data_IF_531833602926
#
_entry.id   IF_531833602926
#
_cell.length_a   1.000
_cell.length_b   1.000
_cell.length_c   1.000
_cell.angle_alpha   90.00
_cell.angle_beta   90.00
_cell.angle_gamma   90.00
#
_symmetry.space_group_name_H-M   'P 1'
#
loop_
_entity.id
_entity.type
_entity.pdbx_description
1 polymer ?
#
# COMPACT_ATOMS: atom_id res chain seq x y z
N UNK A 1 -19.80 9.95 9.10
CA UNK A 1 -19.03 9.57 7.69
C UNK A 1 -17.53 8.91 8.50
N UNK A 2 -16.91 8.17 7.77
CA UNK A 2 -15.97 7.29 8.38
C UNK A 2 -14.26 8.17 8.05
N UNK A 3 -13.69 8.19 8.85
CA UNK A 3 -12.49 8.74 9.29
C UNK A 3 -11.42 7.91 9.63
N UNK A 4 -10.25 8.18 9.59
CA UNK A 4 -9.01 7.46 10.33
C UNK A 4 -8.61 8.34 11.52
N UNK A 5 -8.83 6.87 12.64
CA UNK A 5 -8.51 7.73 14.03
C UNK A 5 -6.84 7.35 14.14
N UNK A 6 -6.36 6.97 13.22
CA UNK A 6 -4.77 5.98 13.47
C UNK A 6 -4.12 5.60 12.46
N UNK A 7 -2.99 6.13 12.08
CA UNK A 7 -2.14 5.26 11.05
C UNK A 7 -0.80 5.13 11.60
N UNK A 8 -0.07 3.60 11.81
CA UNK A 8 0.90 3.55 12.04
C UNK A 8 1.53 2.27 11.93
N UNK A 9 1.94 2.74 11.26
CA UNK A 9 3.89 1.68 10.29
C UNK A 9 4.96 1.23 11.78
N UNK A 10 5.22 0.00 11.30
CA UNK A 10 5.96 -1.22 11.84
C UNK A 10 7.11 -1.01 10.72
N UNK A 11 7.94 -0.61 11.31
CA UNK A 11 9.18 -0.60 10.15
C UNK A 11 10.21 -1.41 11.02
N UNK A 12 10.55 -2.82 10.72
CA UNK A 12 11.65 -3.49 11.98
C UNK A 12 12.97 -3.68 11.23
N UNK A 13 13.86 -4.45 11.18
CA UNK A 13 14.85 -4.72 10.31
C UNK A 13 15.72 -3.99 10.51
N UNK A 14 16.85 -4.37 9.64
CA UNK A 14 17.91 -3.25 9.24
C UNK A 14 18.11 -2.64 7.91
N UNK A 15 18.12 -1.27 7.75
CA UNK A 15 18.34 -0.48 6.44
C UNK A 15 19.73 -1.20 5.79
N UNK A 16 19.35 -1.35 4.61
CA UNK A 16 20.12 -1.89 3.56
C UNK A 16 20.14 -1.52 2.19
N UNK A 17 21.70 -1.11 2.18
CA UNK A 17 21.47 -0.14 0.56
C UNK A 17 21.22 -1.10 -0.44
N UNK A 18 20.52 -0.31 -1.61
CA UNK A 18 20.02 -1.16 -2.77
C UNK A 18 21.27 -2.24 -3.15
N UNK A 19 22.63 -1.20 -3.31
CA UNK A 19 23.82 -1.98 -4.49
C UNK A 19 24.03 -3.06 -3.15
N UNK A 20 23.93 -2.95 -2.17
CA UNK A 20 24.14 -4.52 -1.17
C UNK A 20 23.84 -5.12 -1.25
N UNK A 21 22.24 -4.92 -2.09
CA UNK A 21 21.43 -6.02 -1.95
C UNK A 21 22.10 -7.49 -2.67
N UNK A 22 21.76 -8.72 -2.24
CA UNK A 22 22.14 -10.07 -3.20
C UNK A 22 21.44 -9.80 -4.69
N UNK A 23 20.41 -9.03 -5.01
CA UNK A 23 20.03 -9.03 -6.23
C UNK A 23 20.77 -8.02 -7.35
N UNK A 24 21.27 -7.03 -6.43
CA UNK A 24 22.37 -5.87 -7.15
C UNK A 24 23.32 -6.76 -7.94
N UNK A 25 24.25 -8.08 -7.43
CA UNK A 25 25.29 -8.81 -8.36
C UNK A 25 24.94 -9.46 -9.54
N UNK A 26 23.35 -10.02 -9.28
CA UNK A 26 22.81 -11.32 -10.47
C UNK A 26 22.44 -9.96 -11.52
N UNK A 27 22.21 -8.54 -11.97
CA UNK A 27 22.05 -7.74 -12.37
C UNK A 27 22.56 -7.72 -14.12
N UNK A 28 21.94 -7.82 -15.05
CA UNK A 28 22.99 -7.57 -16.36
C UNK A 28 22.84 -6.04 -16.14
N UNK A 29 23.37 -5.08 -17.78
CA UNK A 29 23.88 -3.42 -17.84
C UNK A 29 22.42 -3.09 -18.05
N UNK A 30 21.93 -3.48 -18.65
CA UNK A 30 20.58 -3.18 -19.19
C UNK A 30 19.86 -2.88 -17.54
N UNK A 31 19.62 -4.03 -16.70
CA UNK A 31 18.73 -3.72 -15.67
C UNK A 31 19.51 -2.82 -14.69
N UNK A 32 20.40 -2.73 -14.61
CA UNK A 32 21.73 -1.86 -13.49
C UNK A 32 21.21 -0.66 -13.82
N UNK A 33 21.05 -0.53 -15.16
CA UNK A 33 20.98 1.37 -15.37
C UNK A 33 19.33 1.73 -15.11
N UNK A 34 18.39 0.31 -15.21
CA UNK A 34 16.95 0.70 -14.93
C UNK A 34 17.20 0.86 -12.70
N UNK A 35 18.27 -0.13 -12.18
CA UNK A 35 17.75 -0.37 -10.91
C UNK A 35 18.34 1.22 -10.37
N UNK A 36 19.82 1.74 -10.79
CA UNK A 36 19.85 2.80 -10.03
C UNK A 36 19.41 4.05 -10.66
N UNK A 37 18.38 3.85 -11.44
CA UNK A 37 17.34 5.04 -11.72
C UNK A 37 16.18 4.85 -10.97
N UNK A 38 15.81 4.11 -10.37
CA UNK A 38 14.16 4.18 -9.42
C UNK A 38 14.11 5.22 -8.33
N UNK A 39 15.66 5.91 -7.91
CA UNK A 39 15.50 6.81 -7.03
C UNK A 39 15.26 5.98 -5.69
N UNK A 40 15.78 5.00 -5.36
CA UNK A 40 15.74 4.74 -4.05
C UNK A 40 17.07 3.77 -3.51
N UNK A 41 17.45 4.23 -2.31
CA UNK A 41 18.93 4.31 -1.75
C UNK A 41 18.83 3.07 -0.80
N UNK A 42 17.65 2.88 0.14
CA UNK A 42 18.14 1.60 1.12
C UNK A 42 16.30 1.05 0.60
N UNK A 43 16.40 0.20 1.38
CA UNK A 43 15.28 -1.17 1.79
C UNK A 43 15.60 -1.45 3.09
N UNK A 44 14.49 -1.77 4.38
CA UNK A 44 14.57 -2.65 5.34
C UNK A 44 14.31 -3.53 5.23
N UNK A 45 15.41 -4.22 5.51
CA UNK A 45 14.93 -5.74 5.54
C UNK A 45 14.94 -6.59 6.98
N UNK A 46 13.96 -7.40 7.32
CA UNK A 46 13.91 -7.90 8.76
C UNK A 46 13.52 -9.47 7.99
N UNK A 47 14.51 -10.31 8.74
CA UNK A 47 14.78 -11.77 8.40
C UNK A 47 14.20 -12.09 9.37
N UNK A 48 13.13 -11.89 10.59
CA UNK A 48 12.83 -12.47 11.97
C UNK A 48 11.28 -12.61 12.03
N UNK A 49 11.27 -11.50 10.78
CA UNK A 49 9.46 -11.51 10.94
C UNK A 49 8.95 -11.82 9.77
N UNK A 50 7.57 -13.01 10.30
CA UNK A 50 6.98 -12.56 9.03
C UNK A 50 5.94 -11.34 8.89
N UNK A 51 5.29 -12.34 7.34
CA UNK A 51 3.94 -10.73 7.03
C UNK A 51 2.90 -10.82 8.41
N UNK A 52 2.23 -11.66 9.07
CA UNK A 52 1.64 -11.73 9.96
C UNK A 52 2.22 -10.85 11.43
N UNK A 53 3.46 -11.10 11.80
CA UNK A 53 4.14 -10.54 12.65
C UNK A 53 4.29 -9.25 12.49
N UNK A 54 4.94 -8.44 10.90
CA UNK A 54 4.41 -7.10 10.45
C UNK A 54 3.41 -6.45 11.14
N UNK A 55 2.00 -7.44 10.46
CA UNK A 55 1.17 -6.66 10.60
C UNK A 55 0.41 -6.45 11.81
N UNK A 56 0.39 -7.41 12.66
CA UNK A 56 0.04 -7.57 14.12
C UNK A 56 0.94 -6.15 14.83
N UNK A 57 2.36 -6.09 14.62
CA UNK A 57 3.36 -5.27 15.47
C UNK A 57 2.73 -3.58 15.45
N UNK A 58 2.25 -3.50 13.70
CA UNK A 58 1.62 -2.13 13.33
C UNK A 58 0.23 -2.16 13.91
N UNK A 59 -0.31 -3.29 13.93
CA UNK A 59 -1.89 -3.16 14.32
C UNK A 59 -2.14 -2.98 16.16
N UNK A 60 -1.13 -3.32 17.19
CA UNK A 60 -1.22 -3.50 18.05
C UNK A 60 -0.58 -1.48 18.38
N UNK A 61 0.71 -0.75 17.52
CA UNK A 61 0.89 0.49 17.41
C UNK A 61 0.07 1.65 17.08
N UNK A 62 -1.05 1.21 16.41
CA UNK A 62 -2.38 1.75 15.62
C UNK A 62 -3.66 2.01 16.99
N UNK A 63 -3.61 0.60 17.29
CA UNK A 63 -4.48 0.90 18.85
C UNK A 63 -4.03 1.84 19.77
N UNK A 64 -3.11 1.59 20.09
CA UNK A 64 -2.38 2.77 21.36
C UNK A 64 -2.41 3.76 20.49
N UNK A 65 -2.48 4.05 19.35
CA UNK A 65 -2.01 5.66 18.93
C UNK A 65 -3.64 6.23 18.88
N UNK A 66 -4.44 5.47 18.55
CA UNK A 66 -6.14 5.73 18.85
C UNK A 66 -6.53 5.58 20.04
N UNK A 67 -6.08 5.11 21.30
CA UNK A 67 -6.25 4.70 22.70
C UNK A 67 -7.58 4.13 22.81
N UNK A 68 -7.49 3.14 21.84
CA UNK A 68 -8.27 1.97 21.79
C UNK A 68 -7.78 0.85 22.45
N UNK A 69 -8.73 -0.08 23.07
CA UNK A 69 -8.15 -1.53 23.73
C UNK A 69 -8.41 -2.92 22.40
N UNK A 70 -7.65 -3.66 22.85
CA UNK A 70 -7.65 -4.75 21.84
C UNK A 70 -9.25 -5.30 21.57
N UNK A 71 -9.61 -5.17 22.67
CA UNK A 71 -11.25 -5.87 22.99
C UNK A 71 -12.39 -4.73 22.79
N UNK A 72 -12.05 -3.85 22.27
CA UNK A 72 -12.75 -2.64 21.83
C UNK A 72 -12.92 -2.51 20.02
N UNK A 73 -12.28 -3.50 19.40
CA UNK A 73 -11.88 -3.74 17.42
C UNK A 73 -13.63 -4.12 17.39
N UNK A 74 -13.64 -3.90 16.52
CA UNK A 74 -15.20 -4.68 16.12
C UNK A 74 -15.03 -5.29 15.16
N UNK A 75 -14.18 -5.27 13.95
CA UNK A 75 -14.02 -5.80 12.92
C UNK A 75 -12.52 -5.43 12.36
N UNK A 76 -11.47 -6.62 12.13
CA UNK A 76 -10.34 -6.51 11.48
C UNK A 76 -10.03 -7.06 10.33
N UNK A 77 -9.95 -6.23 9.27
CA UNK A 77 -9.25 -6.74 8.29
C UNK A 77 -7.95 -6.72 7.77
N UNK A 78 -7.41 -7.71 7.47
CA UNK A 78 -6.48 -8.39 6.90
C UNK A 78 -6.04 -8.00 6.01
N UNK A 79 -5.24 -6.88 5.58
CA UNK A 79 -4.39 -6.87 4.08
C UNK A 79 -3.96 -7.96 3.88
N UNK A 80 -3.63 -9.29 3.15
CA UNK A 80 -3.27 -10.28 3.09
C UNK A 80 -1.71 -10.22 2.44
N UNK A 81 -0.41 -10.56 2.79
CA UNK A 81 0.93 -10.90 1.43
C UNK A 81 0.42 -11.80 0.63
N UNK A 82 1.24 -11.43 -0.50
CA UNK A 82 1.36 -12.75 -1.49
C UNK A 82 1.57 -13.85 -1.37
N UNK A 83 2.41 -14.32 -0.50
CA UNK A 83 2.70 -15.73 0.20
C UNK A 83 2.34 -15.63 0.92
N UNK A 84 1.40 -15.99 1.82
CA UNK A 84 1.29 -17.38 2.99
C UNK A 84 2.12 -18.15 3.48
N UNK A 85 3.02 -18.17 4.47
CA UNK A 85 3.72 -18.85 5.25
C UNK A 85 3.46 -20.56 4.86
N UNK A 86 2.64 -20.62 5.40
CA UNK A 86 1.89 -22.02 5.03
C UNK A 86 0.41 -22.08 4.46
N UNK A 87 -0.20 -23.20 4.08
CA UNK A 87 -1.08 -23.29 3.42
C UNK A 87 -2.28 -23.77 3.99
N UNK A 88 -3.32 -23.32 3.82
CA UNK A 88 -4.32 -24.12 4.84
C UNK A 88 -4.54 -23.28 6.11
N UNK A 89 -3.54 -22.24 6.25
CA UNK A 89 -4.08 -21.38 7.77
C UNK A 89 -4.73 -20.05 7.63
N UNK A 90 -5.35 -19.24 8.62
CA UNK A 90 -5.57 -18.27 8.70
C UNK A 90 -4.67 -17.12 9.30
N UNK A 91 -4.07 -16.29 8.27
CA UNK A 91 -3.14 -15.36 8.62
C UNK A 91 -4.27 -14.17 9.11
N UNK A 92 -4.81 -13.94 8.89
CA UNK A 92 -6.15 -13.00 9.27
C UNK A 92 -6.52 -13.67 11.34
N UNK A 93 -6.75 -14.60 11.38
CA UNK A 93 -6.85 -15.15 12.55
C UNK A 93 -5.77 -15.27 13.44
N UNK A 94 -4.10 -15.41 12.62
CA UNK A 94 -3.11 -15.70 13.14
C UNK A 94 -2.89 -14.31 13.92
N UNK A 95 -3.56 -12.98 13.08
CA UNK A 95 -3.14 -11.64 13.48
C UNK A 95 -3.92 -11.02 14.50
N UNK A 96 -5.04 -11.39 14.69
CA UNK A 96 -6.32 -11.01 15.28
C UNK A 96 -5.59 -12.01 17.02
N UNK A 97 -5.33 -13.29 16.96
CA UNK A 97 -4.56 -13.68 18.26
C UNK A 97 -3.59 -13.01 18.35
N UNK A 98 -2.84 -12.66 17.79
CA UNK A 98 -1.36 -11.69 18.15
C UNK A 98 -1.46 -10.22 18.85
N UNK A 99 -2.91 -9.73 18.25
CA UNK A 99 -3.08 -8.29 18.67
C UNK A 99 -4.01 -8.54 20.02
N UNK A 100 -5.04 -9.56 20.16
CA UNK A 100 -5.47 -10.02 21.85
C UNK A 100 -7.50 -8.94 21.00
N UNK A 101 -7.39 -8.79 19.88
CA UNK A 101 -8.98 -8.52 19.03
C UNK A 101 -9.66 -9.78 19.36
N UNK A 102 -10.23 -11.06 20.32
CA UNK A 102 -10.87 -11.82 20.30
C UNK A 102 -12.01 -11.80 19.71
N UNK A 103 -12.44 -10.32 20.33
CA UNK A 103 -13.98 -10.24 19.60
C UNK A 103 -14.53 -9.89 18.26
N UNK A 104 -13.39 -9.64 17.34
CA UNK A 104 -13.47 -9.44 16.58
C UNK A 104 -13.81 -9.88 15.58
N UNK A 105 -14.72 -9.51 14.44
CA UNK A 105 -15.26 -10.38 13.40
C UNK A 105 -14.08 -10.49 12.66
N UNK A 106 -12.95 -11.07 12.29
CA UNK A 106 -11.78 -11.19 11.55
C UNK A 106 -11.70 -11.56 9.89
N UNK A 107 -11.25 -11.00 8.73
CA UNK A 107 -11.16 -11.62 7.53
C UNK A 107 -9.85 -11.17 6.85
N UNK A 108 -9.90 -11.82 5.53
CA UNK A 108 -8.60 -11.27 4.45
C UNK A 108 -8.60 -10.61 3.39
N UNK A 109 -8.60 -9.36 3.04
CA UNK A 109 -8.81 -8.80 1.65
C UNK A 109 -7.43 -8.92 0.59
N UNK A 110 -7.41 -9.24 -0.43
CA UNK A 110 -6.20 -9.88 -1.41
C UNK A 110 -7.05 -9.73 -3.01
N UNK A 111 -5.53 -10.02 -3.73
CA UNK A 111 -5.59 -10.36 -5.10
C UNK A 111 -5.44 -9.30 -5.84
N UNK A 112 -5.84 -7.53 -4.98
CA UNK A 112 -5.07 -6.66 -5.55
C UNK A 112 -4.11 -5.99 -5.97
N UNK A 113 -2.93 -6.79 -5.32
CA UNK A 113 -1.80 -6.49 -5.08
C UNK A 113 -1.66 -4.79 -3.87
N UNK A 114 -0.80 -4.13 -4.42
CA UNK A 114 -0.96 -2.65 -4.05
C UNK A 114 -2.25 -2.11 -3.43
N UNK A 115 -2.73 -2.06 -4.47
CA UNK A 115 -4.52 -1.61 -4.21
C UNK A 115 -5.50 -2.60 -3.76
N UNK A 116 -5.24 -3.66 -2.90
CA UNK A 116 -5.68 -4.31 -1.53
C UNK A 116 -5.63 -3.59 -0.33
N UNK A 117 -5.19 -2.80 0.15
CA UNK A 117 -5.75 -1.48 1.10
C UNK A 117 -6.51 -0.56 0.51
N UNK A 118 -6.68 -0.03 -0.47
CA UNK A 118 -7.94 0.53 -1.08
C UNK A 118 -9.26 -0.44 -1.06
N UNK A 119 -9.34 -1.34 -1.10
CA UNK A 119 -10.38 -2.56 -0.94
C UNK A 119 -10.46 -2.82 0.58
N UNK A 120 -9.76 -2.70 1.45
CA UNK A 120 -9.65 -3.13 2.88
C UNK A 120 -10.39 -1.28 3.25
N UNK A 121 -10.43 -0.43 2.66
CA UNK A 121 -10.78 0.56 3.15
C UNK A 121 -12.23 1.26 2.56
N UNK A 122 -12.97 0.52 1.27
CA UNK A 122 -13.81 0.21 1.16
C UNK A 122 -15.10 -0.71 2.28
N UNK A 123 -14.37 -1.68 2.00
CA UNK A 123 -14.99 -2.57 3.39
C UNK A 123 -15.02 -2.47 4.58
N UNK A 124 -13.97 -1.57 4.96
CA UNK A 124 -14.01 -1.22 6.69
C UNK A 124 -15.26 0.53 6.63
N UNK A 125 -15.25 0.92 5.49
CA UNK A 125 -16.25 2.27 5.41
C UNK A 125 -17.65 1.59 5.46
N UNK A 126 -17.63 0.04 4.36
CA UNK A 126 -19.22 -0.52 4.47
C UNK A 126 -19.63 -1.12 5.90
N UNK A 127 -18.68 -2.06 6.52
CA UNK A 127 -18.61 -2.28 7.45
C UNK A 127 -19.12 -1.52 8.72
N UNK A 128 -18.94 -0.11 9.05
CA UNK A 128 -19.23 0.56 9.92
C UNK A 128 -20.60 1.32 9.38
N UNK A 129 -21.00 1.52 8.08
CA UNK A 129 -22.04 1.62 7.66
C UNK A 129 -22.83 0.67 7.66
N UNK A 130 -22.70 -0.39 7.89
CA UNK A 130 -24.02 -1.24 7.94
C UNK A 130 -24.36 -1.75 9.09
N UNK A 131 -23.13 -1.50 10.46
CA UNK A 131 -23.45 -1.75 11.83
C UNK A 131 -23.48 -0.71 12.74
N UNK A 132 -24.14 0.01 12.54
CA UNK A 132 -24.41 1.14 13.32
C UNK A 132 -24.34 0.95 15.25
N UNK A 133 -24.36 -0.35 15.59
CA UNK A 133 -23.02 -0.73 17.02
C UNK A 133 -22.26 -0.95 16.87
N UNK A 134 -21.13 -1.05 15.81
CA UNK A 134 -19.56 -0.61 15.42
C UNK A 134 -18.89 0.43 15.64
N UNK A 135 -17.86 0.61 16.07
CA UNK A 135 -17.21 2.23 16.09
C UNK A 135 -15.52 1.73 15.72
N UNK A 136 -14.78 0.61 15.94
CA UNK A 136 -13.44 0.55 15.88
C UNK A 136 -13.35 -0.36 14.44
N UNK A 137 -12.92 -0.46 13.21
CA UNK A 137 -12.27 -1.15 12.49
C UNK A 137 -10.83 -1.18 12.23
N UNK A 138 -10.03 -1.89 12.37
CA UNK A 138 -9.00 -2.31 12.66
C UNK A 138 -8.53 -2.81 10.93
N UNK A 139 -7.24 -1.93 9.89
CA UNK A 139 -6.82 -2.70 9.03
C UNK A 139 -5.80 -2.84 9.44
N UNK A 140 -4.99 -3.90 8.92
CA UNK A 140 -3.62 -4.38 9.34
C UNK A 140 -2.75 -5.14 7.86
N UNK A 141 -1.73 -4.92 7.89
CA UNK A 141 -1.07 -5.36 6.52
C UNK A 141 0.71 -5.64 7.18
N UNK A 142 1.24 -6.68 7.09
CA UNK A 142 2.54 -7.17 6.53
C UNK A 142 3.14 -7.06 5.31
N UNK A 143 4.05 -5.82 4.78
CA UNK A 143 4.78 -6.40 3.71
C UNK A 143 6.03 -6.82 3.29
N UNK A 144 6.08 -8.21 2.54
CA UNK A 144 7.71 -8.75 1.95
C UNK A 144 7.55 -9.37 1.03
N UNK A 145 8.57 -9.05 0.27
CA UNK A 145 8.87 -9.36 -1.14
C UNK A 145 8.11 -10.88 -0.95
N UNK A 146 7.43 -11.41 -2.46
CA UNK A 146 7.18 -13.19 -2.49
C UNK A 146 8.10 -13.70 -3.12
N UNK A 147 9.30 -13.25 -3.19
CA UNK A 147 10.36 -14.48 -3.46
C UNK A 147 11.68 -13.99 -2.55
N UNK A 148 12.77 -14.60 -3.34
CA UNK A 148 14.03 -13.98 -2.28
C UNK A 148 14.63 -13.01 -2.97
N UNK A 149 14.17 -12.58 -4.58
CA UNK A 149 14.50 -11.18 -4.73
C UNK A 149 13.50 -10.15 -4.85
N UNK A 150 14.20 -9.06 -4.59
CA UNK A 150 13.49 -7.18 -4.10
C UNK A 150 13.60 -6.82 -5.33
N UNK A 151 14.23 -7.06 -6.19
CA UNK A 151 13.98 -6.11 -7.36
C UNK A 151 12.71 -6.84 -8.36
N UNK A 152 11.88 -5.72 -8.34
CA UNK A 152 10.82 -6.47 -9.64
C UNK A 152 10.74 -5.51 -10.51
N UNK A 153 12.13 -5.99 -11.46
CA UNK A 153 12.32 -5.65 -13.03
C UNK A 153 10.63 -5.02 -13.77
N UNK A 154 10.96 -4.13 -13.80
CA UNK A 154 12.09 -2.91 -13.97
C UNK A 154 10.82 -1.61 -13.26
N UNK A 155 10.47 -2.23 -12.45
CA UNK A 155 9.68 -1.36 -11.61
C UNK A 155 10.08 -0.82 -10.74
N UNK A 156 10.40 -1.19 -9.51
CA UNK A 156 11.22 -1.37 -7.50
C UNK A 156 12.02 -2.61 -7.13
N UNK A 157 12.23 -1.87 -6.42
CA UNK A 157 13.12 -2.70 -5.07
C UNK A 157 11.64 -2.65 -4.02
N UNK A 158 11.70 -4.08 -3.28
CA UNK A 158 10.98 -4.20 -2.19
C UNK A 158 11.63 -4.08 -0.79
N UNK A 159 11.23 -3.40 0.36
CA UNK A 159 11.11 -3.57 1.48
C UNK A 159 10.40 -4.36 2.24
N UNK A 160 10.57 -4.44 3.72
CA UNK A 160 9.92 -5.07 4.46
C UNK A 160 9.09 -4.34 5.74
N UNK A 161 7.84 -4.23 6.31
CA UNK A 161 7.53 -3.43 7.20
C UNK A 161 5.99 -3.64 7.33
N UNK A 162 5.35 -3.25 8.31
CA UNK A 162 3.93 -3.18 8.56
C UNK A 162 3.25 -2.16 8.62
N UNK A 163 1.95 -1.72 8.22
CA UNK A 163 1.04 -0.83 8.70
C UNK A 163 -0.28 -1.16 9.43
N UNK A 164 -1.03 -0.44 10.15
CA UNK A 164 -2.61 -0.66 10.30
C UNK A 164 -2.70 0.96 10.12
N UNK A 165 -3.88 0.80 10.17
CA UNK A 165 -5.35 1.80 10.24
C UNK A 165 -6.42 1.86 11.02
N UNK A 166 -6.61 2.62 12.25
CA UNK A 166 -7.58 2.46 12.75
C UNK A 166 -8.98 3.44 11.95
N UNK A 167 -9.88 2.83 11.80
CA UNK A 167 -11.01 3.65 10.85
C UNK A 167 -12.54 3.80 12.00
N UNK A 168 -12.80 5.19 11.68
CA UNK A 168 -13.98 5.25 12.90
C UNK A 168 -14.78 6.19 12.57
N UNK A 169 -16.31 6.60 13.05
CA UNK A 169 -17.08 7.60 12.63
C UNK A 169 -16.36 8.55 13.43
N UNK A 170 -16.66 9.51 13.04
CA UNK A 170 -16.34 11.17 12.88
C UNK A 170 -14.94 11.19 13.06
N UNK A 171 -13.98 10.40 13.00
CA UNK A 171 -12.54 10.23 12.82
C UNK A 171 -11.70 11.82 12.07
N UNK A 172 -10.84 11.89 11.98
CA UNK A 172 -10.04 12.96 11.01
C UNK A 172 -8.43 12.16 11.05
N UNK A 173 -8.13 12.05 10.06
CA UNK A 173 -8.27 12.62 8.32
C UNK A 173 -10.17 11.95 8.00
N UNK A 174 -10.55 12.69 7.20
CA UNK A 174 -12.14 12.29 6.93
C UNK A 174 -11.84 11.59 5.39
N UNK A 175 -12.41 10.77 5.04
CA UNK A 175 -12.63 9.78 3.64
C UNK A 175 -13.77 10.44 3.29
N UNK A 176 -13.75 11.73 2.42
CA UNK A 176 -14.90 12.44 1.55
C UNK A 176 -15.38 11.15 0.67
N UNK A 177 -14.20 10.74 -0.24
CA UNK A 177 -14.88 9.42 -1.36
C UNK A 177 -13.89 8.47 -1.72
N UNK A 178 -14.28 7.77 -2.13
CA UNK A 178 -13.44 6.72 -2.68
C UNK A 178 -13.65 6.42 -4.11
N UNK A 179 -12.79 5.36 -5.47
CA UNK A 179 -13.09 5.43 -6.63
C UNK A 179 -12.04 3.87 -6.50
N UNK A 180 -12.65 2.91 -7.05
CA UNK A 180 -11.49 1.35 -7.28
C UNK A 180 -12.61 1.01 -8.65
N UNK A 181 -11.25 0.75 -9.76
CA UNK A 181 -11.31 0.25 -11.06
C UNK A 181 -10.48 -0.64 -10.96
N UNK A 182 -10.79 -2.41 -11.60
CA UNK A 182 -9.91 -3.30 -12.40
C UNK A 182 -10.05 -3.37 -13.84
N UNK A 183 -9.35 -4.07 -14.27
CA UNK A 183 -9.01 -4.49 -15.56
C UNK A 183 -8.37 -6.15 -15.68
N UNK A 184 -9.44 -6.91 -15.96
CA UNK A 184 -8.76 -8.12 -16.00
C UNK A 184 -8.03 -8.91 -17.20
N UNK A 185 -7.54 -7.97 -18.50
CA UNK A 185 -6.94 -8.44 -19.32
C UNK A 185 -5.32 -8.25 -19.12
N UNK A 186 -4.55 -7.84 -17.69
CA UNK A 186 -3.85 -8.16 -17.12
C UNK A 186 -3.45 -8.94 -15.88
N UNK A 187 -4.17 -9.86 -15.38
CA UNK A 187 -3.93 -10.35 -14.55
C UNK A 187 -2.91 -11.39 -14.09
N UNK A 188 -2.49 -11.47 -15.34
CA UNK A 188 -0.90 -12.49 -15.25
C UNK A 188 0.31 -11.68 -15.85
N UNK A 189 0.44 -10.30 -15.81
CA UNK A 189 0.97 -9.28 -16.34
C UNK A 189 2.28 -9.82 -15.75
N UNK A 190 2.08 -10.01 -14.20
CA UNK A 190 3.06 -10.03 -12.97
C UNK A 190 2.79 -11.48 -12.38
N UNK A 191 4.23 -11.61 -12.43
CA UNK A 191 3.22 -13.75 -12.20
C UNK A 191 5.22 -14.55 -11.40
N UNK A 192 4.60 -15.33 -10.43
CA UNK A 192 5.63 -16.53 -10.06
C UNK A 192 5.27 -17.47 -10.33
N UNK A 193 5.89 -18.50 -11.59
CA UNK A 193 5.88 -19.61 -11.26
C UNK A 193 6.67 -20.25 -10.39
N UNK A 194 5.93 -20.77 -9.23
CA UNK A 194 6.39 -21.46 -7.86
C UNK A 194 6.28 -23.31 -8.05
N UNK A 195 5.26 -23.48 -8.73
CA UNK A 195 4.65 -24.69 -8.63
C UNK A 195 6.06 -25.76 -9.12
N UNK A 196 6.38 -26.47 -8.42
CA UNK A 196 7.73 -27.67 -8.45
C UNK A 196 9.18 -26.78 -8.60
N UNK A 197 8.89 -25.85 -7.98
CA UNK A 197 10.30 -24.94 -7.65
C UNK A 197 10.63 -24.46 -6.09
N UNK A 198 12.07 -25.04 -5.08
CA UNK A 198 12.22 -24.24 -4.69
C UNK A 198 12.42 -22.83 -4.40
N UNK A 199 11.94 -22.69 -3.48
CA UNK A 199 11.81 -21.13 -2.67
C UNK A 199 12.98 -20.36 -3.44
N UNK A 200 13.92 -20.88 -3.50
CA UNK A 200 15.67 -20.19 -3.83
C UNK A 200 15.28 -19.46 -5.16
N UNK A 201 14.58 -20.54 -6.15
CA UNK A 201 14.33 -20.17 -7.30
C UNK A 201 13.11 -19.80 -7.75
N UNK A 202 12.44 -19.13 -6.92
CA UNK A 202 11.12 -18.09 -7.33
C UNK A 202 11.73 -16.81 -8.33
N UNK A 203 10.74 -16.57 -9.11
CA UNK A 203 11.33 -15.30 -9.58
C UNK A 203 9.73 -14.32 -9.80
N UNK A 204 10.07 -13.13 -9.92
CA UNK A 204 8.55 -12.36 -10.16
C UNK A 204 9.36 -12.33 -11.55
N UNK A 205 8.36 -11.85 -12.56
CA UNK A 205 8.97 -12.06 -13.79
C UNK A 205 6.90 -11.43 -14.93
N UNK A 206 8.19 -10.51 -15.30
CA UNK A 206 7.11 -9.40 -16.30
C UNK A 206 6.74 -10.30 -17.82
N UNK A 207 5.07 -10.81 -18.09
CA UNK A 207 5.10 -11.56 -19.03
C UNK A 207 5.12 -10.64 -20.16
N UNK A 208 5.57 -9.22 -20.53
CA UNK A 208 5.72 -8.22 -21.20
C UNK A 208 6.04 -7.01 -21.25
N UNK A 209 7.15 -6.48 -21.20
CA UNK A 209 7.93 -5.37 -20.67
C UNK A 209 7.13 -4.20 -21.91
N UNK A 210 6.90 -5.10 -23.21
CA UNK A 210 6.04 -3.50 -23.75
C UNK A 210 4.63 -3.66 -23.71
N UNK A 211 3.97 -4.18 -22.99
CA UNK A 211 2.73 -3.90 -22.48
C UNK A 211 3.13 -3.11 -21.33
N UNK A 212 3.65 -3.65 -20.12
CA UNK A 212 3.82 -2.91 -19.22
C UNK A 212 4.08 -1.27 -19.26
N UNK A 213 5.25 -0.84 -20.27
CA UNK A 213 5.82 0.14 -20.36
C UNK A 213 4.36 1.25 -21.08
N UNK A 214 4.10 0.64 -22.03
CA UNK A 214 3.55 1.83 -22.92
C UNK A 214 1.44 1.17 -22.69
N UNK A 215 1.29 0.38 -22.99
CA UNK A 215 -0.38 -0.28 -22.80
C UNK A 215 -0.71 0.04 -21.29
N UNK A 216 -0.14 -0.30 -20.34
CA UNK A 216 -0.45 -0.10 -19.19
C UNK A 216 -0.68 1.32 -18.35
N UNK A 217 0.81 1.87 -18.77
CA UNK A 217 0.74 3.09 -18.56
C UNK A 217 0.25 3.91 -18.88
N UNK A 218 -1.02 4.13 -20.31
CA UNK A 218 -1.45 4.54 -20.66
C UNK A 218 -2.53 4.65 -20.52
N UNK A 219 -2.63 3.11 -20.11
CA UNK A 219 -3.96 2.72 -19.78
C UNK A 219 -4.49 3.67 -17.97
N UNK A 220 -3.37 2.94 -16.97
CA UNK A 220 -3.25 3.96 -16.05
C UNK A 220 -3.24 5.04 -15.27
N UNK A 221 -2.83 5.97 -16.13
CA UNK A 221 -3.22 7.23 -16.93
C UNK A 221 -4.84 8.09 -16.77
N UNK A 222 -4.58 6.88 -18.00
CA UNK A 222 -6.76 7.19 -18.53
C UNK A 222 -7.31 7.21 -16.93
N UNK A 223 -7.01 6.22 -16.24
CA UNK A 223 -7.73 5.37 -15.36
C UNK A 223 -7.86 6.22 -14.18
N UNK A 224 -6.52 6.77 -13.64
CA UNK A 224 -6.40 7.56 -13.10
C UNK A 224 -7.25 9.14 -13.44
N UNK A 225 -7.24 9.50 -14.76
CA UNK A 225 -7.83 10.83 -14.79
C UNK A 225 -9.44 10.64 -14.73
N UNK A 226 -9.96 9.32 -14.49
CA UNK A 226 -11.56 9.50 -14.73
C UNK A 226 -11.56 9.10 -13.12
N UNK A 227 -11.17 8.51 -12.86
CA UNK A 227 -11.22 8.56 -11.55
C UNK A 227 -11.03 9.50 -10.19
N UNK A 228 -10.27 10.36 -10.77
CA UNK A 228 -9.94 11.70 -9.65
C UNK A 228 -11.01 12.54 -10.05
N UNK A 229 -11.49 12.69 -11.41
CA UNK A 229 -12.33 13.71 -11.85
C UNK A 229 -13.72 12.61 -11.20
N UNK A 230 -14.17 11.53 -11.24
CA UNK A 230 -15.21 10.76 -10.48
C UNK A 230 -15.60 11.26 -8.81
N UNK A 231 -14.08 10.76 -8.20
CA UNK A 231 -13.94 10.97 -6.95
C UNK A 231 -14.33 12.52 -6.51
N UNK A 232 -13.56 13.14 -7.12
CA UNK A 232 -13.45 14.87 -6.88
C UNK A 232 -14.82 15.29 -7.05
N UNK A 233 -15.83 14.72 -8.05
CA UNK A 233 -17.18 15.33 -8.25
C UNK A 233 -17.96 14.35 -6.89
N UNK A 234 -18.07 13.37 -6.54
CA UNK A 234 -18.60 13.40 -5.66
C UNK A 234 -18.50 13.76 -4.42
N UNK A 235 -17.47 14.21 -4.08
CA UNK A 235 -16.92 14.98 -3.24
C UNK A 235 -17.88 16.75 -2.97
N UNK A 236 -18.70 16.92 -4.38
CA UNK A 236 -18.36 18.39 -4.76
C UNK A 236 -17.39 19.76 -4.96
N UNK A 237 -16.08 18.76 -5.37
CA UNK A 237 -14.99 19.38 -5.36
C UNK A 237 -14.31 18.97 -6.51
N UNK A 238 -12.86 20.25 -6.84
CA UNK A 238 -12.35 20.22 -8.19
C UNK A 238 -11.02 19.10 -7.69
N UNK A 239 -10.50 19.55 -9.18
CA UNK A 239 -8.57 19.15 -8.80
C UNK A 239 -7.84 20.53 -8.28
N UNK A 240 -8.13 21.92 -8.37
CA UNK A 240 -7.99 22.70 -7.96
C UNK A 240 -7.98 22.80 -6.45
N UNK A 241 -8.97 22.32 -5.87
CA UNK A 241 -9.45 22.38 -4.43
C UNK A 241 -8.78 21.34 -3.47
N UNK A 242 -7.68 20.49 -4.58
CA UNK A 242 -6.62 19.70 -3.58
C UNK A 242 -5.29 20.19 -3.60
N UNK A 243 -4.86 20.25 -2.31
CA UNK A 243 -4.03 20.59 -1.92
C UNK A 243 -2.19 19.86 -1.78
N UNK A 244 -2.42 18.60 -1.94
CA UNK A 244 -1.98 17.73 -1.54
C UNK A 244 -2.28 16.38 -2.28
N UNK A 245 -0.95 15.49 -2.99
CA UNK A 245 -1.35 14.55 -3.85
C UNK A 245 -0.09 13.54 -3.21
N UNK A 246 -0.56 12.23 -2.83
CA UNK A 246 -0.28 11.05 -2.28
C UNK A 246 -0.23 10.18 -3.47
N UNK A 247 1.03 9.17 -3.50
CA UNK A 247 0.57 8.03 -4.63
C UNK A 247 1.67 7.18 -3.62
N UNK A 248 1.63 5.63 -4.60
CA UNK A 248 2.59 4.61 -3.92
C UNK A 248 3.89 5.05 -4.12
N UNK A 249 5.09 3.98 -3.60
CA UNK A 249 6.32 4.18 -3.73
C UNK A 249 6.55 3.30 -5.09
N UNK A 250 6.79 3.46 -6.15
CA UNK A 250 7.01 2.90 -7.16
C UNK A 250 8.79 2.79 -7.59
N UNK A 251 8.73 4.35 -8.53
CA UNK A 251 10.33 4.79 -8.57
C UNK A 251 9.85 6.25 -8.57
N UNK A 252 11.01 6.61 -8.87
CA UNK A 252 11.35 8.44 -9.16
C UNK A 252 10.49 8.68 -10.20
N UNK A 253 11.13 7.58 -11.95
CA UNK A 253 10.06 7.87 -12.91
C UNK A 253 8.98 7.63 -13.29
N UNK A 254 7.92 7.25 -11.83
CA UNK A 254 6.45 6.90 -12.55
C UNK A 254 6.41 8.42 -11.46
N UNK A 255 6.81 8.63 -10.17
CA UNK A 255 6.46 9.99 -9.77
C UNK A 255 6.66 11.19 -11.25
N UNK A 256 7.48 11.44 -12.01
CA UNK A 256 7.90 12.29 -12.92
C UNK A 256 6.59 12.28 -14.15
N UNK A 257 6.07 10.64 -14.18
CA UNK A 257 5.23 10.66 -15.54
C UNK A 257 4.06 11.07 -15.24
N UNK A 258 3.80 10.71 -13.98
CA UNK A 258 2.47 11.45 -13.22
C UNK A 258 2.20 12.61 -12.55
N UNK A 259 3.64 13.60 -12.48
CA UNK A 259 3.40 15.00 -12.29
C UNK A 259 3.63 15.59 -13.48
N UNK A 260 3.90 15.24 -14.34
CA UNK A 260 3.83 15.80 -16.03
C UNK A 260 2.65 16.03 -16.38
N UNK A 261 2.02 14.65 -16.35
CA UNK A 261 0.93 14.47 -16.79
C UNK A 261 -0.26 15.27 -16.39
N UNK A 262 -0.38 15.29 -15.33
CA UNK A 262 -1.52 16.04 -13.95
C UNK A 262 -1.09 17.31 -14.01
N UNK A 263 -0.21 17.58 -14.09
CA UNK A 263 0.20 18.78 -13.50
C UNK A 263 0.33 19.44 -12.32
N UNK A 264 0.85 18.71 -11.50
CA UNK A 264 1.01 18.70 -9.74
C UNK A 264 2.41 18.36 -9.58
N UNK A 265 1.94 18.11 -7.84
CA UNK A 265 3.14 17.57 -7.73
C UNK A 265 2.92 16.45 -6.38
N UNK A 266 3.62 15.85 -6.06
CA UNK A 266 3.05 14.67 -4.96
C UNK A 266 4.06 15.25 -3.93
N UNK A 267 3.48 14.79 -2.53
CA UNK A 267 3.90 14.88 -1.82
C UNK A 267 5.18 14.51 -0.60
N UNK A 268 6.14 15.59 -0.56
CA UNK A 268 7.66 15.21 0.21
C UNK A 268 8.24 13.89 0.99
N UNK A 269 7.20 13.76 1.49
CA UNK A 269 6.42 12.60 1.73
C UNK A 269 7.00 10.92 0.97
N UNK A 270 6.11 11.04 -0.09
CA UNK A 270 6.25 10.05 -0.84
C UNK A 270 7.66 9.86 -1.09
N UNK A 271 8.40 11.13 -2.06
CA UNK A 271 9.65 11.06 -2.70
C UNK A 271 10.83 10.58 -1.34
N UNK A 272 10.62 11.00 -0.19
CA UNK A 272 11.67 10.34 0.90
C UNK A 272 11.35 9.28 1.17
N UNK A 273 9.97 9.01 1.57
CA UNK A 273 9.47 7.13 1.79
C UNK A 273 10.17 6.44 0.77
N UNK A 274 10.21 6.50 -1.06
CA UNK A 274 10.42 5.62 -1.81
C UNK A 274 12.09 5.68 -1.40
N UNK A 275 12.86 6.66 -1.72
CA UNK A 275 14.23 6.70 -1.45
C UNK A 275 14.67 5.96 -0.01
N UNK A 276 14.35 5.82 1.32
CA UNK A 276 14.31 5.31 2.62
C UNK A 276 14.21 4.20 2.34
N UNK A 277 12.62 3.59 2.01
CA UNK A 277 12.17 2.40 2.40
C UNK A 277 11.77 1.50 0.88
N UNK A 278 12.32 2.12 -0.21
CA UNK A 278 11.76 1.15 -1.61
C UNK A 278 10.32 1.21 -1.59
N UNK A 279 9.77 0.27 -2.05
CA UNK A 279 8.50 -0.47 -2.53
C UNK A 279 7.85 -1.10 -1.46
N UNK A 280 7.13 -0.96 0.05
CA UNK A 280 6.30 -1.37 0.45
C UNK A 280 5.14 -1.91 0.67
N UNK A 281 4.90 -2.51 -0.58
CA UNK A 281 3.84 -3.15 -1.34
C UNK A 281 2.09 -2.23 -0.86
N UNK A 282 1.19 -2.48 -0.33
CA UNK A 282 -0.05 -2.28 0.13
C UNK A 282 -0.28 -1.11 1.32
N UNK A 283 1.32 -1.10 1.87
CA UNK A 283 1.43 0.27 2.92
C UNK A 283 1.78 1.23 2.13
N UNK A 284 2.32 1.60 1.22
CA UNK A 284 2.92 2.91 0.72
C UNK A 284 2.40 3.99 0.94
N UNK A 285 0.82 3.88 0.89
CA UNK A 285 -0.25 5.28 0.90
C UNK A 285 -0.61 5.63 2.12
N UNK A 286 -0.94 4.54 2.59
CA UNK A 286 -0.97 4.95 4.43
C UNK A 286 0.35 5.62 5.13
N UNK A 287 1.53 4.61 4.36
CA UNK A 287 2.34 5.11 5.11
C UNK A 287 2.68 6.77 4.68
N UNK A 288 3.11 6.97 3.60
CA UNK A 288 3.06 8.51 2.62
C UNK A 288 2.05 9.22 3.57
N UNK A 289 0.92 9.11 3.82
CA UNK A 289 0.14 9.56 4.17
C UNK A 289 0.22 10.43 5.55
N UNK A 290 0.35 9.11 6.67
CA UNK A 290 1.09 9.22 8.05
C UNK A 290 2.34 10.07 8.15
N UNK A 291 3.95 9.97 7.38
CA UNK A 291 4.60 10.75 6.81
C UNK A 291 4.52 12.11 6.85
N UNK A 292 3.35 12.73 5.92
CA UNK A 292 3.24 13.44 5.68
C UNK A 292 2.62 14.44 6.76
N UNK A 293 1.76 13.91 7.52
CA UNK A 293 1.21 14.62 8.50
C UNK A 293 1.55 14.34 9.67
N UNK A 294 2.89 13.81 10.14
CA UNK A 294 3.75 13.95 11.01
C UNK A 294 4.87 15.02 10.62
N UNK A 295 5.36 15.33 9.39
CA UNK A 295 6.30 16.12 9.53
C UNK A 295 5.69 17.56 9.24
N UNK A 296 4.31 17.74 9.02
CA UNK A 296 3.46 18.83 9.44
C UNK A 296 3.26 19.33 7.60
N UNK A 297 3.71 18.17 6.40
CA UNK A 297 3.69 18.85 5.29
C UNK A 297 1.94 19.32 4.93
N UNK A 298 0.98 18.63 5.34
CA UNK A 298 0.25 18.25 5.57
C UNK A 298 -0.96 19.53 6.94
N UNK A 299 -1.71 20.50 6.96
CA UNK A 299 -2.47 20.58 7.43
C UNK A 299 -3.95 20.11 7.82
N UNK A 300 -4.61 21.06 8.94
CA UNK A 300 -6.15 20.52 9.25
C UNK A 300 -6.58 21.35 7.88
N UNK A 301 -7.63 20.53 7.78
CA UNK A 301 -8.37 21.36 6.74
C UNK A 301 -8.36 21.36 5.10
N UNK A 302 -6.66 20.67 5.32
CA UNK A 302 -6.04 20.32 3.66
C UNK A 302 -7.04 19.26 3.07
N UNK A 303 -6.86 19.45 1.61
CA UNK A 303 -7.65 17.77 0.58
C UNK A 303 -6.42 17.47 0.18
N UNK A 304 -6.29 16.12 0.53
CA UNK A 304 -5.18 15.24 -0.07
C UNK A 304 -5.90 14.13 -0.95
N UNK A 305 -4.66 13.91 -2.45
CA UNK A 305 -6.37 12.75 -3.19
C UNK A 305 -5.08 11.94 -3.38
N UNK A 306 -5.58 10.85 -3.13
CA UNK A 306 -4.57 9.87 -2.62
C UNK A 306 -4.96 8.72 -4.48
N UNK A 307 -4.19 8.18 -4.64
CA UNK A 307 -3.60 7.46 -6.20
C UNK A 307 -2.96 6.78 -5.51
N UNK A 308 -3.07 5.47 -6.21
CA UNK A 308 -2.73 3.70 -6.17
C UNK A 308 -3.19 2.57 -7.25
N UNK A 309 -2.17 2.52 -7.65
CA UNK A 309 -2.30 1.12 -8.75
C UNK A 309 -1.53 -0.21 -8.53
N UNK A 310 -1.64 -1.45 -8.95
CA UNK A 310 -0.90 -2.12 -8.93
C UNK A 310 -0.60 -3.09 -10.58
N UNK A 311 0.01 -3.64 -10.85
CA UNK A 311 0.34 -4.38 -11.49
C UNK A 311 -0.27 -5.78 -12.32
N UNK A 312 -1.18 -5.45 -11.35
CA UNK A 312 -2.47 -6.83 -11.77
C UNK A 312 -3.82 -6.03 -12.05
N UNK A 313 -3.47 -4.85 -12.81
CA UNK A 313 -4.18 -4.02 -13.39
C UNK A 313 -5.54 -3.13 -11.99
N UNK A 314 -5.29 -2.95 -11.30
CA UNK A 314 -6.39 -2.75 -10.21
C UNK A 314 -6.07 -0.79 -10.09
N UNK A 315 -6.96 0.14 -9.98
CA UNK A 315 -6.39 1.62 -9.76
C UNK A 315 -7.45 2.12 -8.83
N UNK A 316 -7.13 2.62 -7.79
CA UNK A 316 -7.54 3.36 -6.74
C UNK A 316 -7.44 4.96 -6.87
N UNK A 317 -8.31 5.97 -6.55
CA UNK A 317 -8.26 7.18 -5.38
C UNK A 317 -9.24 7.67 -4.30
N UNK A 318 -8.54 7.72 -3.36
CA UNK A 318 -9.29 8.27 -2.60
C UNK A 318 -9.17 9.62 -1.75
N UNK A 319 -9.85 10.46 -1.86
CA UNK A 319 -10.22 12.34 -1.00
C UNK A 319 -9.97 11.79 0.38
N UNK A 320 -9.03 12.06 0.91
CA UNK A 320 -9.11 12.86 2.92
C UNK A 320 -9.39 14.34 2.94
N UNK A 321 -9.97 14.57 3.74
CA UNK A 321 -10.09 15.89 4.40
C UNK A 321 -8.82 15.64 5.87
N UNK A 322 -8.03 16.61 6.04
CA UNK A 322 -6.82 16.42 7.32
C UNK A 322 -8.01 16.97 8.40
#
# INVERSE_FOLDING_TARGET
>A
MTGIAAISPYLSGSFTRIEDLPDHALLDEPARHVYASLGIDTVLVDDASGTADLAAGAARRALAAAGIAPDAVDALVVVQGRVPPLLMTSEATRVQAAVGADGATVFSVADLGCVSISSAFEVAAALLAAHPEWDNVLIAHGSKPPTPRRFRYPVTVNGDGGVAVVLRREARPRILATGLETNGEYWDLYRVDFKDKPFRDWVEECKSLKTYSFKLAIESRNRFAALNEAVLARAGKSLGDVSHFVMQNLSAGAFRFYEEFFGIEFAKACKSNLARYGHLGSMDVPLNLHTAVEDGEVAPGDLVLIMNNSPVAAWSTMLVEI
#
